data_IF_677842759754
#
_entry.id   IF_677842759754
#
_cell.length_a   1.000
_cell.length_b   1.000
_cell.length_c   1.000
_cell.angle_alpha   90.00
_cell.angle_beta   90.00
_cell.angle_gamma   90.00
#
_symmetry.space_group_name_H-M   'P 1'
#
loop_
_entity.id
_entity.type
_entity.pdbx_description
1 polymer ?
#
# COMPACT_ATOMS: atom_id res chain seq x y z
N UNK A 1 -11.36 -17.52 -6.02
CA UNK A 1 -10.75 -16.66 -7.51
C UNK A 1 -9.71 -15.61 -6.79
N UNK A 2 -8.73 -15.27 -6.80
CA UNK A 2 -7.51 -14.11 -6.40
C UNK A 2 -7.43 -12.99 -7.35
N UNK A 3 -7.19 -11.91 -7.79
CA UNK A 3 -7.13 -11.42 -9.14
C UNK A 3 -5.24 -10.57 -8.97
N UNK A 4 -4.88 -10.92 -9.72
CA UNK A 4 -3.70 -11.07 -10.14
C UNK A 4 -3.41 -9.36 -10.59
N UNK A 5 -2.49 -9.03 -9.80
CA UNK A 5 -1.82 -7.51 -10.60
C UNK A 5 -0.76 -7.55 -10.08
N UNK A 6 0.26 -6.75 -10.58
CA UNK A 6 1.66 -6.01 -10.27
C UNK A 6 1.41 -5.07 -9.43
N UNK A 7 2.36 -5.03 -8.19
CA UNK A 7 2.29 -3.92 -6.81
C UNK A 7 3.72 -2.82 -7.55
N UNK A 8 3.82 -1.78 -7.75
CA UNK A 8 4.32 -0.84 -7.47
C UNK A 8 5.22 -1.03 -6.58
N UNK A 9 6.68 -0.50 -6.91
CA UNK A 9 8.26 -0.81 -5.61
C UNK A 9 7.77 0.67 -4.78
N UNK A 10 7.48 0.28 -3.56
CA UNK A 10 7.27 1.11 -2.17
C UNK A 10 8.61 2.00 -2.37
N UNK A 11 9.65 2.15 -2.62
CA UNK A 11 10.64 2.85 -2.50
C UNK A 11 11.34 3.07 -1.18
N UNK A 12 11.11 4.87 -1.21
CA UNK A 12 11.00 5.36 0.48
C UNK A 12 9.71 4.84 1.04
N UNK A 13 8.51 4.88 0.47
CA UNK A 13 7.62 4.36 1.46
C UNK A 13 7.35 3.25 2.31
N UNK A 14 8.72 2.57 1.61
CA UNK A 14 8.24 0.87 2.17
C UNK A 14 8.14 0.89 3.52
N UNK A 15 7.12 0.37 4.05
CA UNK A 15 6.73 -0.51 5.65
C UNK A 15 7.71 -1.31 6.09
N UNK A 16 8.21 -2.40 4.95
CA UNK A 16 9.32 -3.31 5.63
C UNK A 16 10.41 -2.36 5.90
N UNK A 17 11.15 -1.10 5.17
CA UNK A 17 12.25 -0.81 4.82
C UNK A 17 11.99 0.32 6.19
N UNK A 18 11.16 1.00 6.85
CA UNK A 18 10.42 1.50 7.78
C UNK A 18 11.06 0.62 9.29
N UNK A 19 10.42 -0.72 9.30
CA UNK A 19 10.84 -1.16 10.60
C UNK A 19 11.89 -2.22 10.82
N UNK A 20 12.42 -2.26 9.75
CA UNK A 20 13.95 -3.04 9.31
C UNK A 20 15.22 -2.73 10.55
N UNK A 21 14.71 -1.91 11.37
CA UNK A 21 15.96 -1.47 12.22
C UNK A 21 14.92 -1.35 14.02
N UNK A 22 13.67 -1.87 13.98
CA UNK A 22 13.31 -2.26 15.41
C UNK A 22 12.49 -3.53 15.46
N UNK A 23 13.06 -4.48 15.07
CA UNK A 23 12.26 -6.05 15.04
C UNK A 23 10.96 -6.36 15.94
N UNK A 24 11.29 -5.22 16.82
CA UNK A 24 9.64 -5.17 18.03
C UNK A 24 8.29 -5.00 17.52
N UNK A 25 8.71 -4.18 16.43
CA UNK A 25 7.11 -3.35 15.91
C UNK A 25 6.90 -3.56 14.53
N UNK A 26 7.02 -4.68 13.77
CA UNK A 26 6.13 -4.99 12.87
C UNK A 26 4.91 -6.24 13.18
N UNK A 27 4.08 -6.00 13.93
CA UNK A 27 3.02 -7.05 13.98
C UNK A 27 2.58 -7.51 12.67
N UNK A 28 2.38 -8.92 12.64
CA UNK A 28 1.91 -9.95 11.82
C UNK A 28 0.71 -9.40 11.47
N UNK A 29 0.60 -8.74 10.04
CA UNK A 29 -0.92 -9.17 9.20
C UNK A 29 -2.12 -9.92 10.38
N UNK A 30 -3.19 -9.21 10.47
CA UNK A 30 -4.39 -10.36 11.20
C UNK A 30 -5.79 -10.18 10.32
N UNK A 31 -6.53 -10.62 10.40
CA UNK A 31 -7.16 -10.58 9.55
C UNK A 31 -8.63 -9.47 10.31
N UNK A 32 -9.01 -8.39 9.63
CA UNK A 32 -9.20 -6.90 9.56
C UNK A 32 -8.57 -5.80 9.51
N UNK A 33 -6.95 -6.48 9.84
CA UNK A 33 -6.10 -5.21 9.20
C UNK A 33 -6.06 -4.64 8.09
N UNK A 34 -5.96 -2.98 8.10
CA UNK A 34 -5.67 -2.52 6.72
C UNK A 34 -4.68 -2.28 6.59
N UNK A 35 -3.98 -2.62 5.41
CA UNK A 35 -2.70 -2.70 4.84
C UNK A 35 -2.74 -1.49 3.59
N UNK A 36 -2.20 -0.83 3.16
CA UNK A 36 -1.76 0.45 1.91
C UNK A 36 -0.81 -0.28 0.92
N UNK A 37 -0.84 -0.09 -0.24
CA UNK A 37 0.28 -0.76 -0.94
C UNK A 37 0.20 0.09 -2.72
N UNK A 38 1.01 0.25 -3.31
CA UNK A 38 0.93 0.91 -4.57
C UNK A 38 0.40 0.17 -5.82
N UNK A 39 -0.45 0.83 -6.78
CA UNK A 39 -0.87 0.29 -7.92
C UNK A 39 -1.12 1.39 -9.01
N UNK A 40 -0.16 1.33 -9.68
CA UNK A 40 -0.42 2.48 -11.18
C UNK A 40 0.23 4.15 -10.38
N UNK A 41 0.59 4.06 -9.38
CA UNK A 41 0.58 5.14 -8.65
C UNK A 41 -0.37 5.73 -7.85
N UNK A 42 -1.40 5.28 -7.64
CA UNK A 42 -2.39 5.31 -6.72
C UNK A 42 -2.19 4.70 -5.70
N UNK A 43 -2.90 4.91 -4.26
CA UNK A 43 -2.59 4.33 -2.98
C UNK A 43 -4.05 3.15 -2.84
N UNK A 44 -4.05 2.03 -2.87
CA UNK A 44 -4.51 1.15 -2.58
C UNK A 44 -4.98 0.60 -0.99
N UNK A 45 -5.72 0.54 0.14
CA UNK A 45 -6.05 -0.08 1.01
C UNK A 45 -7.05 -1.35 0.62
N UNK A 46 -6.36 -2.43 1.52
CA UNK A 46 -6.22 -3.61 1.37
C UNK A 46 -6.37 -4.46 3.12
N UNK A 47 -8.04 -4.85 3.09
CA UNK A 47 -8.44 -5.18 4.22
C UNK A 47 -8.11 -6.67 4.07
N UNK A 48 -7.56 -7.21 5.08
CA UNK A 48 -6.78 -8.42 5.53
C UNK A 48 -7.89 -9.62 5.57
N UNK A 49 -8.21 -10.36 5.12
CA UNK A 49 -8.81 -11.96 5.25
C UNK A 49 -7.82 -12.83 5.82
N UNK A 50 -6.69 -12.99 5.66
CA UNK A 50 -6.10 -14.28 5.63
C UNK A 50 -4.27 -13.73 5.60
N UNK A 51 -3.84 -13.55 6.29
CA UNK A 51 -2.01 -14.33 6.06
C UNK A 51 -1.29 -15.22 5.75
N UNK A 52 -0.88 -15.55 5.00
CA UNK A 52 0.20 -16.59 4.10
C UNK A 52 1.49 -16.43 5.04
N UNK A 53 1.85 -16.82 6.32
CA UNK A 53 3.51 -16.49 6.90
C UNK A 53 4.32 -17.23 6.24
N UNK A 54 4.32 -18.08 5.62
CA UNK A 54 5.18 -19.10 4.81
C UNK A 54 5.89 -18.08 3.52
N UNK A 55 5.02 -17.15 3.19
CA UNK A 55 5.09 -16.41 1.72
C UNK A 55 5.13 -15.00 2.06
N UNK A 56 4.94 -14.34 3.21
CA UNK A 56 4.59 -12.93 3.78
C UNK A 56 3.75 -12.54 2.80
N UNK A 57 2.95 -13.00 2.59
CA UNK A 57 1.56 -12.58 1.50
C UNK A 57 0.63 -12.79 2.63
N UNK A 58 -0.08 -11.26 2.59
CA UNK A 58 -1.65 -11.07 2.65
C UNK A 58 -2.72 -11.24 1.77
N UNK A 59 -4.02 -12.28 1.83
CA UNK A 59 -4.97 -12.17 0.58
C UNK A 59 -5.83 -11.32 1.15
N UNK A 60 -6.72 -10.39 1.04
CA UNK A 60 -7.56 -9.39 1.03
C UNK A 60 -8.60 -8.68 0.52
N UNK A 61 -9.44 -7.92 0.64
CA UNK A 61 -10.10 -7.13 -0.53
C UNK A 61 -9.38 -6.14 -0.63
N UNK A 62 -9.63 -5.34 -1.42
CA UNK A 62 -9.54 -3.45 -1.98
C UNK A 62 -11.14 -3.00 -1.38
N UNK A 63 -10.77 -2.21 -0.70
CA UNK A 63 -11.51 -1.25 0.42
C UNK A 63 -11.57 0.17 0.38
N UNK A 64 -10.45 0.89 -0.41
CA UNK A 64 -10.58 2.00 -1.07
C UNK A 64 -9.18 2.23 -2.30
N UNK A 65 -9.20 2.98 -3.48
CA UNK A 65 -8.44 3.32 -4.44
C UNK A 65 -8.63 4.34 -4.24
N UNK A 66 -7.28 5.32 -4.20
CA UNK A 66 -7.13 7.02 -3.67
C UNK A 66 -6.24 7.58 -4.75
N UNK A 67 -6.25 8.51 -5.28
CA UNK A 67 -5.02 9.31 -6.17
C UNK A 67 -4.37 10.35 -5.14
N UNK A 68 -3.57 11.03 -5.97
CA UNK A 68 -2.62 11.84 -5.20
C UNK A 68 -3.74 12.94 -4.89
N UNK A 69 -4.77 13.53 -5.37
CA UNK A 69 -5.78 14.44 -4.85
C UNK A 69 -6.68 14.07 -3.78
N UNK A 70 -6.60 12.55 -3.32
CA UNK A 70 -7.24 12.10 -2.37
C UNK A 70 -8.86 11.53 -2.79
N UNK A 71 -9.09 12.07 -4.10
CA UNK A 71 -9.98 11.29 -5.21
C UNK A 71 -9.99 9.72 -5.04
N UNK A 72 -11.06 9.30 -4.50
CA UNK A 72 -11.78 8.08 -4.15
C UNK A 72 -12.48 7.29 -5.82
N UNK A 73 -11.43 5.77 -6.11
CA UNK A 73 -11.92 5.54 -7.53
C UNK A 73 -13.17 3.75 -7.47
N UNK A 74 -13.62 3.78 -7.85
CA UNK A 74 -14.58 2.41 -7.72
C UNK A 74 -13.91 1.33 -8.60
N UNK A 75 -13.09 2.23 -10.10
CA UNK A 75 -12.04 1.00 -10.39
C UNK A 75 -10.90 1.92 -11.11
N UNK A 76 -9.76 1.40 -11.37
CA UNK A 76 -8.69 2.21 -11.54
C UNK A 76 -7.77 0.85 -12.68
N UNK A 77 -7.91 0.98 -13.73
CA UNK A 77 -7.13 0.00 -14.68
C UNK A 77 -7.91 -1.31 -14.88
N UNK A 78 -7.36 -2.24 -14.08
CA UNK A 78 -7.73 -3.67 -13.87
C UNK A 78 -8.52 -3.95 -12.26
N UNK A 79 -7.62 -2.97 -11.81
CA UNK A 79 -8.54 -3.25 -10.25
C UNK A 79 -9.91 -2.04 -9.86
N UNK A 80 -10.23 -3.42 -9.05
CA UNK A 80 -11.86 -2.97 -8.82
C UNK A 80 -11.88 -3.13 -7.08
N UNK A 81 -12.61 -1.85 -6.51
CA UNK A 81 -13.35 -2.05 -5.46
C UNK A 81 -13.94 -3.20 -4.63
N UNK A 82 -13.58 -3.93 -3.69
CA UNK A 82 -14.34 -5.44 -3.38
C UNK A 82 -12.87 -6.49 -4.28
N UNK A 83 -12.32 -6.21 -4.83
CA UNK A 83 -11.53 -7.67 -5.72
C UNK A 83 -10.65 -7.79 -4.37
N UNK A 84 -10.70 -9.65 -4.74
CA UNK A 84 -9.55 -9.92 -3.54
C UNK A 84 -8.41 -10.26 -4.23
N UNK A 85 -7.63 -9.53 -3.47
CA UNK A 85 -5.89 -9.98 -3.82
C UNK A 85 -4.98 -10.08 -3.30
N UNK A 86 -3.54 -10.88 -3.62
CA UNK A 86 -2.29 -11.12 -2.88
C UNK A 86 -1.36 -9.77 -3.00
N UNK A 87 -0.96 -9.13 -1.57
CA UNK A 87 -0.90 -8.17 -1.50
C UNK A 87 0.79 -8.67 -0.75
N UNK A 88 1.70 -8.92 -1.41
CA UNK A 88 3.50 -9.63 -0.33
C UNK A 88 3.86 -8.14 0.46
N UNK A 89 4.62 -8.43 1.61
CA UNK A 89 4.75 -7.70 2.31
C UNK A 89 6.22 -6.59 2.34
N UNK A 90 6.71 -6.91 1.35
CA UNK A 90 8.02 -5.96 0.70
C UNK A 90 7.15 -4.53 -0.44
N UNK A 91 5.55 -5.25 -0.67
CA UNK A 91 4.92 -4.42 -1.87
C UNK A 91 4.15 -3.06 -0.87
N UNK A 92 4.12 -3.42 0.87
CA UNK A 92 3.34 -1.95 1.46
C UNK A 92 3.79 -1.14 1.38
N UNK A 93 3.35 0.11 1.44
CA UNK A 93 3.53 1.37 1.17
C UNK A 93 3.23 2.06 2.26
N UNK A 94 3.38 2.76 2.94
CA UNK A 94 2.80 3.89 4.00
C UNK A 94 2.45 5.02 2.65
N UNK A 95 1.32 4.96 2.95
CA UNK A 95 0.12 5.86 2.49
C UNK A 95 1.00 7.91 2.72
N UNK A 96 0.94 8.11 1.04
CA UNK A 96 1.61 8.83 0.46
C UNK A 96 0.54 10.42 1.12
N UNK A 97 0.41 11.13 1.64
CA UNK A 97 -0.42 12.17 1.78
C UNK A 97 -0.05 13.01 0.58
N UNK A 98 -1.32 13.86 -0.10
CA UNK A 98 -0.58 15.10 -1.29
C UNK A 98 0.37 15.41 -0.72
N UNK A 99 1.72 15.48 -1.56
CA UNK A 99 3.01 16.51 -1.35
C UNK A 99 2.48 17.62 -0.67
N UNK A 100 2.81 17.91 -0.01
CA UNK A 100 3.19 19.29 0.65
C UNK A 100 4.48 19.56 -0.53
N UNK A 101 4.25 20.09 -1.55
CA UNK A 101 5.13 20.75 -2.39
C UNK A 101 6.52 20.89 -1.83
N UNK A 102 7.46 20.45 -1.87
CA UNK A 102 9.07 20.48 -1.80
C UNK A 102 9.36 22.06 -1.89
N UNK A 103 9.20 22.86 -0.90
CA UNK A 103 9.52 24.28 -1.47
C UNK A 103 10.97 24.33 -1.97
N UNK A 104 10.86 24.76 -2.73
CA UNK A 104 12.75 25.07 -3.63
C UNK A 104 12.82 25.99 -2.54
N UNK A 105 14.25 25.33 -1.54
CA UNK A 105 14.88 26.60 -1.52
C UNK A 105 15.21 27.68 -1.95
N UNK A 106 14.77 28.52 -1.67
CA UNK A 106 14.83 30.26 -2.41
C UNK A 106 16.19 30.33 -2.20
N UNK A 107 17.57 30.31 -3.06
CA UNK A 107 18.58 30.71 -2.41
C UNK A 107 18.85 32.41 -3.01
N UNK A 108 18.81 32.47 -1.39
CA UNK A 108 18.97 34.37 -1.07
C UNK A 108 20.80 34.32 -1.27
N UNK A 109 21.06 34.84 -2.54
CA UNK A 109 21.90 36.35 -2.57
C UNK A 109 21.80 37.36 -1.41
#
# INVERSE_FOLDING_TARGET
MHQHIEWDDPGSASVMKLFSKDHRYHPKPGPGDILSARYQLVNVRVKVQAYLEEDGVSIGEVVAIIDANDRRYKNHHKLELGSIVRLPDDKRALEAHPQEKEKEEDEKD
#
